data_IF_786448387245
#
_entry.id   IF_786448387245
#
_cell.length_a   1.000
_cell.length_b   1.000
_cell.length_c   1.000
_cell.angle_alpha   90.00
_cell.angle_beta   90.00
_cell.angle_gamma   90.00
#
_symmetry.space_group_name_H-M   'P 1'
#
loop_
_entity.id
_entity.type
_entity.pdbx_description
1 polymer ?
#
# COMPACT_ATOMS: atom_id res chain seq x y z
N UNK A 1 -18.73 7.03 -36.73
CA UNK A 1 -18.88 7.59 -35.28
C UNK A 1 -19.07 6.84 -33.98
N UNK A 2 -19.48 5.45 -34.12
CA UNK A 2 -19.62 4.31 -33.11
C UNK A 2 -18.61 4.13 -32.47
N UNK A 3 -17.46 4.05 -33.33
CA UNK A 3 -15.81 3.40 -33.14
C UNK A 3 -15.23 4.51 -32.45
N UNK A 4 -15.38 5.69 -32.24
CA UNK A 4 -14.81 6.95 -31.79
C UNK A 4 -15.61 7.49 -30.43
N UNK A 5 -17.19 6.61 -30.68
CA UNK A 5 -17.11 7.00 -29.18
C UNK A 5 -16.51 5.79 -28.28
N UNK A 6 -16.41 4.55 -28.97
CA UNK A 6 -16.27 3.24 -28.01
C UNK A 6 -14.86 3.60 -27.55
N UNK A 7 -13.63 4.06 -28.39
CA UNK A 7 -12.41 4.55 -27.89
C UNK A 7 -11.87 5.74 -27.13
N UNK A 8 -13.07 6.93 -27.24
CA UNK A 8 -13.59 8.14 -26.65
C UNK A 8 -13.73 7.06 -24.63
N UNK A 9 -14.57 6.70 -24.69
CA UNK A 9 -15.24 5.73 -23.44
C UNK A 9 -14.48 4.81 -22.90
N UNK A 10 -13.04 4.23 -23.36
CA UNK A 10 -12.33 3.65 -22.74
C UNK A 10 -11.11 4.10 -22.42
N UNK A 11 -10.58 5.22 -22.88
CA UNK A 11 -9.93 6.27 -22.55
C UNK A 11 -10.24 7.09 -21.32
N UNK A 12 -11.63 7.38 -21.12
CA UNK A 12 -12.17 8.03 -19.94
C UNK A 12 -12.14 6.98 -18.77
N UNK A 13 -13.09 5.54 -19.17
CA UNK A 13 -12.79 4.77 -17.92
C UNK A 13 -11.11 4.25 -17.55
N UNK A 14 -9.88 4.49 -18.50
CA UNK A 14 -8.54 4.37 -18.29
C UNK A 14 -8.12 5.39 -16.86
N UNK A 15 -8.96 6.74 -17.40
CA UNK A 15 -8.34 7.75 -16.59
C UNK A 15 -9.17 7.90 -15.08
N UNK A 16 -10.45 7.26 -15.59
CA UNK A 16 -10.87 7.28 -14.18
C UNK A 16 -10.75 6.65 -13.25
N UNK A 17 -10.09 4.58 -13.63
CA UNK A 17 -9.10 4.15 -12.83
C UNK A 17 -8.05 4.26 -12.02
N UNK A 18 -6.97 4.82 -13.42
CA UNK A 18 -5.86 5.46 -12.64
C UNK A 18 -6.37 6.72 -11.23
N UNK A 19 -7.32 7.30 -11.45
CA UNK A 19 -7.49 8.78 -10.65
C UNK A 19 -7.94 7.65 -9.27
N UNK A 20 -8.85 7.02 -9.80
CA UNK A 20 -9.18 6.05 -8.14
C UNK A 20 -8.37 5.34 -7.88
N UNK A 21 -7.40 4.55 -8.17
CA UNK A 21 -6.30 3.87 -7.75
C UNK A 21 -5.10 4.88 -6.98
N UNK A 22 -5.04 5.94 -7.71
CA UNK A 22 -4.05 7.21 -6.87
C UNK A 22 -4.51 7.76 -5.84
N UNK A 23 -5.92 7.71 -5.43
CA UNK A 23 -6.64 8.24 -4.92
C UNK A 23 -6.38 7.21 -3.15
N UNK A 24 -6.79 6.17 -3.88
CA UNK A 24 -6.32 4.93 -2.77
C UNK A 24 -5.32 4.92 -2.54
N UNK A 25 -3.87 5.25 -2.89
CA UNK A 25 -2.67 5.20 -2.67
C UNK A 25 -2.61 6.38 -1.69
N UNK A 26 -3.02 7.43 -1.83
CA UNK A 26 -2.83 8.43 -1.27
C UNK A 26 -3.53 8.47 -0.01
N UNK A 27 -4.54 7.94 0.25
CA UNK A 27 -5.86 7.67 1.45
C UNK A 27 -4.20 6.80 2.06
N UNK A 28 -4.01 5.76 1.69
CA UNK A 28 -3.16 4.69 2.51
C UNK A 28 -1.75 5.23 2.79
N UNK A 29 -1.36 6.08 2.26
CA UNK A 29 -0.07 7.12 2.74
C UNK A 29 -0.29 7.40 4.20
N UNK A 30 -1.48 8.46 4.02
CA UNK A 30 -1.95 9.38 4.86
C UNK A 30 -2.39 8.39 6.43
N UNK A 31 -2.64 6.91 6.09
CA UNK A 31 -3.47 6.42 7.30
C UNK A 31 -1.59 5.69 7.30
N UNK A 32 -0.71 5.38 6.27
CA UNK A 32 0.48 4.80 6.68
C UNK A 32 1.25 6.16 7.93
N UNK A 33 0.92 7.62 7.60
CA UNK A 33 1.83 8.46 8.55
C UNK A 33 1.68 8.49 9.99
N UNK A 34 0.44 7.90 10.14
CA UNK A 34 -0.20 7.46 11.14
C UNK A 34 0.10 5.87 12.24
N UNK A 35 0.61 5.25 11.46
CA UNK A 35 1.16 3.60 11.54
C UNK A 35 1.90 3.87 12.26
N UNK A 36 2.77 3.22 13.66
CA UNK A 36 3.96 3.15 13.69
C UNK A 36 4.96 2.47 13.38
N UNK A 37 5.86 2.88 13.02
CA UNK A 37 7.05 2.68 12.05
C UNK A 37 7.46 0.63 12.27
N UNK A 38 7.16 0.26 11.29
CA UNK A 38 7.06 -1.11 11.28
C UNK A 38 6.81 -1.78 9.71
N UNK A 39 6.53 -2.65 9.40
CA UNK A 39 6.20 -3.92 8.48
C UNK A 39 4.87 -4.15 9.07
N UNK A 40 4.32 -4.20 8.21
CA UNK A 40 2.91 -4.87 8.65
C UNK A 40 3.06 -6.35 8.38
N UNK A 41 4.38 -7.04 8.11
CA UNK A 41 4.44 -8.27 8.31
C UNK A 41 3.62 -9.25 7.43
N UNK A 42 4.37 -10.79 7.28
CA UNK A 42 2.98 -11.37 6.79
C UNK A 42 2.07 -11.73 7.63
N UNK A 43 0.66 -12.42 7.39
CA UNK A 43 -0.41 -12.00 8.35
C UNK A 43 -0.18 -13.51 9.20
N UNK A 44 0.55 -14.66 8.89
CA UNK A 44 0.92 -15.38 9.55
C UNK A 44 2.20 -15.97 10.49
N UNK A 45 3.51 -14.82 10.34
CA UNK A 45 4.57 -15.51 10.81
C UNK A 45 4.75 -14.09 10.55
N UNK A 46 4.83 -12.69 10.27
CA UNK A 46 4.72 -11.35 10.68
C UNK A 46 6.50 -11.36 10.47
N UNK A 47 6.92 -10.98 11.33
CA UNK A 47 8.58 -10.59 11.83
C UNK A 47 9.03 -11.39 12.86
N UNK A 48 8.62 -12.81 12.87
CA UNK A 48 8.56 -13.60 13.85
C UNK A 48 9.85 -14.35 14.19
N UNK A 49 10.67 -14.59 12.71
CA UNK A 49 11.76 -15.29 12.69
C UNK A 49 13.02 -14.35 12.72
N UNK A 50 12.54 -13.28 12.72
CA UNK A 50 13.48 -11.60 12.73
C UNK A 50 13.54 -11.47 14.58
N UNK A 51 12.34 -12.06 15.17
CA UNK A 51 12.19 -11.54 16.83
C UNK A 51 13.23 -12.57 17.32
N UNK A 52 12.74 -14.02 16.98
CA UNK A 52 13.18 -15.12 17.43
C UNK A 52 15.26 -14.78 16.99
N UNK A 53 15.46 -14.50 16.08
CA UNK A 53 16.66 -14.71 15.55
C UNK A 53 17.11 -13.20 16.21
N UNK A 54 17.11 -12.07 16.76
CA UNK A 54 17.64 -10.56 17.48
C UNK A 54 17.61 -10.54 18.49
N UNK A 55 16.57 -11.33 19.07
CA UNK A 55 15.87 -11.44 20.42
C UNK A 55 15.93 -9.88 21.22
N UNK A 56 16.10 -9.29 22.20
CA UNK A 56 16.37 -7.93 22.24
C UNK A 56 16.47 -7.02 21.81
N UNK A 57 17.19 -7.12 20.51
CA UNK A 57 17.77 -6.13 20.32
C UNK A 57 17.01 -5.60 18.41
N UNK A 58 15.96 -6.58 18.27
CA UNK A 58 14.65 -6.25 17.29
C UNK A 58 14.04 -5.23 17.80
N UNK A 59 13.28 -5.40 19.31
CA UNK A 59 13.08 -3.81 20.09
C UNK A 59 13.70 -2.82 20.09
N UNK A 60 14.76 -2.74 19.94
CA UNK A 60 15.63 -1.74 20.09
C UNK A 60 15.72 -1.08 18.21
N UNK A 61 15.17 -2.06 17.16
CA UNK A 61 15.37 -1.25 16.09
C UNK A 61 14.43 -0.80 15.34
N UNK A 62 12.97 -1.65 16.46
CA UNK A 62 11.34 -0.63 15.70
C UNK A 62 11.49 0.58 16.61
N UNK A 63 12.19 0.97 17.51
CA UNK A 63 11.93 2.66 17.74
C UNK A 63 12.57 3.48 17.06
N UNK A 64 11.45 4.15 16.46
CA UNK A 64 11.70 5.39 15.32
C UNK A 64 12.10 6.38 16.63
#
# INVERSE_FOLDING_TARGET
>A
MADLLVIAALIAAGIVWVTLLKWNEMKHVMKKALLPPGTMGWPLLGETPYFLKYGPDFMKQQRA
#
